data_IF_977847404255
#
_entry.id   IF_977847404255
#
_cell.length_a   1.000
_cell.length_b   1.000
_cell.length_c   1.000
_cell.angle_alpha   90.00
_cell.angle_beta   90.00
_cell.angle_gamma   90.00
#
_symmetry.space_group_name_H-M   'P 1'
#
loop_
_entity.id
_entity.type
_entity.pdbx_description
1 polymer ?
#
# COMPACT_ATOMS: atom_id res chain seq x y z
N UNK A 1 -57.12 21.12 -41.25
CA UNK A 1 -55.80 21.59 -40.77
C UNK A 1 -55.53 20.68 -39.29
N UNK A 2 -55.19 19.70 -39.93
CA UNK A 2 -55.03 18.11 -38.42
C UNK A 2 -53.54 18.77 -37.77
N UNK A 3 -53.53 18.95 -36.97
CA UNK A 3 -52.70 18.61 -36.23
C UNK A 3 -51.76 17.72 -35.83
N UNK A 4 -51.23 16.69 -36.09
CA UNK A 4 -50.38 15.72 -35.74
C UNK A 4 -49.51 16.23 -34.74
N UNK A 5 -49.57 15.34 -33.50
CA UNK A 5 -49.10 15.83 -32.50
C UNK A 5 -47.35 14.74 -32.59
N UNK A 6 -46.47 15.49 -32.87
CA UNK A 6 -45.14 14.60 -33.06
C UNK A 6 -44.50 13.96 -31.82
N UNK A 7 -44.43 12.44 -32.22
CA UNK A 7 -43.69 11.67 -30.53
C UNK A 7 -42.41 11.61 -30.35
N UNK A 8 -42.55 12.08 -29.16
CA UNK A 8 -41.27 11.98 -28.11
C UNK A 8 -40.14 12.18 -28.58
N UNK A 9 -39.68 13.83 -28.24
CA UNK A 9 -38.13 13.77 -27.95
C UNK A 9 -37.78 13.38 -26.42
N UNK A 10 -38.59 12.18 -25.98
CA UNK A 10 -38.34 11.83 -24.56
C UNK A 10 -37.35 10.61 -24.45
N UNK A 11 -37.34 9.88 -25.69
CA UNK A 11 -36.78 8.72 -25.74
C UNK A 11 -35.39 8.22 -26.34
N UNK A 12 -34.94 10.05 -26.33
CA UNK A 12 -33.62 10.22 -26.94
C UNK A 12 -32.08 10.38 -25.53
N UNK A 13 -32.73 10.09 -24.72
CA UNK A 13 -32.01 10.66 -23.48
C UNK A 13 -31.53 9.43 -22.52
N UNK A 14 -32.09 8.53 -22.15
CA UNK A 14 -32.03 7.28 -21.53
C UNK A 14 -30.76 6.00 -21.97
N UNK A 15 -30.31 6.43 -23.10
CA UNK A 15 -29.38 5.02 -23.58
C UNK A 15 -27.96 5.64 -24.10
N UNK A 16 -27.11 6.53 -23.15
CA UNK A 16 -26.09 7.55 -23.48
C UNK A 16 -25.35 7.10 -22.07
N UNK A 17 -25.75 6.37 -21.09
CA UNK A 17 -24.97 6.00 -19.92
C UNK A 17 -24.05 5.03 -19.65
N UNK A 18 -24.17 3.83 -20.80
CA UNK A 18 -23.82 2.30 -20.41
C UNK A 18 -22.05 2.23 -21.32
N UNK A 19 -21.87 2.90 -22.25
CA UNK A 19 -20.76 2.85 -22.69
C UNK A 19 -19.35 2.98 -21.81
N UNK A 20 -19.31 4.03 -21.46
CA UNK A 20 -18.04 4.07 -20.10
C UNK A 20 -17.78 3.15 -19.29
N UNK A 21 -18.64 2.76 -18.87
CA UNK A 21 -19.09 1.55 -17.51
C UNK A 21 -18.38 -0.27 -17.91
N UNK A 22 -19.04 -0.63 -19.29
CA UNK A 22 -18.61 -1.59 -19.90
C UNK A 22 -16.99 -2.33 -20.51
N UNK A 23 -16.54 -0.89 -20.85
CA UNK A 23 -15.18 -0.82 -21.41
C UNK A 23 -14.22 -0.78 -20.16
N UNK A 24 -14.50 -0.22 -19.30
CA UNK A 24 -13.82 -0.19 -17.81
C UNK A 24 -13.65 -1.52 -16.94
N UNK A 25 -15.18 -2.03 -16.75
CA UNK A 25 -14.80 -3.11 -16.61
C UNK A 25 -14.83 -4.40 -17.39
N UNK A 26 -14.46 -4.55 -18.96
CA UNK A 26 -13.90 -5.31 -19.38
C UNK A 26 -12.13 -4.76 -18.96
N UNK A 27 -11.82 -4.39 -19.20
CA UNK A 27 -10.14 -3.91 -18.94
C UNK A 27 -9.99 -4.42 -17.27
N UNK A 28 -10.63 -4.21 -16.13
CA UNK A 28 -10.52 -4.26 -15.05
C UNK A 28 -10.36 -6.16 -14.98
N UNK A 29 -11.44 -6.79 -16.06
CA UNK A 29 -11.43 -8.40 -15.24
C UNK A 29 -10.54 -8.79 -16.26
N UNK A 30 -9.71 -8.17 -17.54
CA UNK A 30 -8.60 -8.69 -18.15
C UNK A 30 -7.53 -8.46 -17.31
N UNK A 31 -7.61 -7.54 -16.57
CA UNK A 31 -6.01 -7.48 -15.46
C UNK A 31 -6.07 -7.72 -14.64
N UNK A 32 -7.96 -8.22 -13.60
CA UNK A 32 -8.01 -9.15 -12.54
C UNK A 32 -7.27 -11.21 -13.41
N UNK A 33 -7.79 -11.33 -14.30
CA UNK A 33 -7.66 -12.30 -14.84
C UNK A 33 -6.09 -12.56 -14.75
N UNK A 34 -5.29 -11.29 -15.49
CA UNK A 34 -3.90 -11.76 -16.00
C UNK A 34 -3.01 -11.91 -14.81
N UNK A 35 -3.43 -10.84 -13.51
CA UNK A 35 -2.75 -10.95 -12.13
C UNK A 35 -3.42 -12.01 -11.64
N UNK A 36 -4.20 -13.30 -11.49
CA UNK A 36 -4.18 -14.18 -10.99
C UNK A 36 -3.70 -15.20 -11.62
N UNK A 37 -3.72 -15.21 -13.03
CA UNK A 37 -2.87 -16.49 -13.60
C UNK A 37 -1.30 -16.24 -13.45
N UNK A 38 -0.90 -15.10 -13.09
CA UNK A 38 0.55 -14.67 -12.99
C UNK A 38 1.05 -15.27 -11.92
N UNK A 39 0.10 -14.46 -10.36
CA UNK A 39 0.54 -14.28 -9.09
C UNK A 39 0.01 -16.20 -8.77
N UNK A 40 -0.81 -17.15 -9.25
CA UNK A 40 -1.07 -18.28 -9.17
C UNK A 40 0.06 -19.31 -9.29
N UNK A 41 1.05 -18.60 -10.56
CA UNK A 41 2.13 -19.65 -10.79
C UNK A 41 3.51 -19.19 -9.52
N UNK A 42 3.05 -17.78 -9.08
CA UNK A 42 4.07 -17.40 -8.42
C UNK A 42 4.14 -17.80 -6.77
N UNK A 43 3.02 -17.87 -6.66
CA UNK A 43 2.70 -18.43 -5.32
C UNK A 43 3.35 -19.25 -4.55
N UNK A 44 3.11 -20.78 -5.33
CA UNK A 44 3.52 -21.99 -5.11
C UNK A 44 5.30 -22.07 -4.83
N UNK A 45 5.71 -21.28 -6.18
CA UNK A 45 7.30 -21.62 -6.18
C UNK A 45 7.83 -20.59 -4.80
N UNK A 46 7.34 -19.62 -4.63
CA UNK A 46 8.07 -18.20 -4.20
C UNK A 46 7.76 -18.64 -2.65
N UNK A 47 6.55 -19.31 -2.06
CA UNK A 47 6.67 -19.19 -0.67
C UNK A 47 7.58 -19.66 0.01
N UNK A 48 8.26 -21.05 -0.15
CA UNK A 48 9.49 -21.65 0.24
C UNK A 48 10.61 -20.15 0.75
N UNK A 49 10.87 -19.78 -0.41
CA UNK A 49 11.76 -18.83 -0.55
C UNK A 49 11.75 -17.51 0.07
N UNK A 50 10.32 -17.21 0.49
CA UNK A 50 9.76 -15.62 0.57
C UNK A 50 9.59 -15.98 2.49
N UNK A 51 9.06 -17.64 3.00
CA UNK A 51 9.56 -17.74 4.28
C UNK A 51 11.06 -17.12 5.20
N UNK A 52 12.05 -18.06 4.13
CA UNK A 52 13.19 -17.96 4.66
C UNK A 52 13.68 -16.52 4.61
N UNK A 53 13.29 -15.92 3.31
CA UNK A 53 13.75 -14.52 3.13
C UNK A 53 12.93 -13.24 4.00
N UNK A 54 11.96 -13.68 4.48
CA UNK A 54 10.94 -12.90 5.45
C UNK A 54 11.54 -12.97 7.24
N UNK A 55 11.85 -14.31 7.11
CA UNK A 55 12.28 -14.13 8.76
C UNK A 55 14.07 -13.99 8.59
N UNK A 56 14.85 -13.37 7.57
CA UNK A 56 16.53 -12.88 7.36
C UNK A 56 16.01 -11.23 7.29
N UNK A 57 15.25 -11.03 6.37
CA UNK A 57 14.56 -9.80 6.57
C UNK A 57 13.82 -9.20 7.49
N UNK A 58 13.82 -9.86 8.31
CA UNK A 58 12.56 -9.54 9.65
C UNK A 58 14.30 -8.88 10.41
N UNK A 59 15.42 -9.76 10.91
CA UNK A 59 16.36 -9.41 11.50
C UNK A 59 17.03 -8.63 11.21
N UNK A 60 17.31 -8.32 9.97
CA UNK A 60 18.09 -7.40 9.35
C UNK A 60 17.30 -5.98 9.80
N UNK A 61 15.76 -5.66 9.21
CA UNK A 61 15.28 -4.63 9.35
C UNK A 61 14.99 -4.61 11.03
N UNK A 62 15.11 -5.52 11.66
CA UNK A 62 14.55 -5.20 13.29
C UNK A 62 16.31 -4.29 13.64
N UNK A 63 17.64 -5.15 13.58
CA UNK A 63 18.66 -4.59 13.59
C UNK A 63 19.19 -2.94 13.48
N UNK A 64 18.46 -2.56 12.29
CA UNK A 64 18.36 -1.44 11.18
C UNK A 64 17.36 -0.21 12.30
N UNK A 65 16.28 -0.53 12.55
CA UNK A 65 15.51 -0.05 13.45
C UNK A 65 15.97 -0.11 14.97
N UNK A 66 16.80 -0.98 15.88
CA UNK A 66 17.44 -0.71 17.15
C UNK A 66 18.52 0.30 16.82
N UNK A 67 19.74 0.10 15.37
CA UNK A 67 20.39 1.34 15.20
C UNK A 67 19.68 2.77 15.22
N UNK A 68 18.29 2.85 14.88
CA UNK A 68 17.70 3.95 14.59
C UNK A 68 17.23 4.55 15.73
N UNK A 69 16.58 3.27 16.50
CA UNK A 69 16.10 4.09 18.04
C UNK A 69 17.39 4.39 18.79
N UNK A 70 18.62 4.17 18.60
CA UNK A 70 19.29 4.49 18.97
C UNK A 70 19.71 6.14 19.17
N UNK A 71 19.98 5.76 17.83
CA UNK A 71 20.36 7.40 16.74
C UNK A 71 19.07 8.70 17.07
N UNK A 72 17.88 8.10 17.13
CA UNK A 72 16.83 9.11 17.35
C UNK A 72 17.21 9.24 19.24
N UNK A 73 16.96 8.08 20.06
CA UNK A 73 17.57 8.59 21.72
C UNK A 73 18.48 9.62 21.95
N UNK A 74 19.94 9.01 21.04
CA UNK A 74 21.26 10.21 21.46
C UNK A 74 20.62 11.57 20.87
N UNK A 75 19.85 11.78 19.78
CA UNK A 75 19.04 13.01 19.11
C UNK A 75 18.11 13.53 20.21
N UNK A 76 17.03 12.68 20.91
CA UNK A 76 16.68 13.45 21.34
C UNK A 76 16.71 14.04 22.95
N UNK A 77 17.96 13.49 23.46
CA UNK A 77 18.46 13.87 24.53
C UNK A 77 19.01 15.50 24.33
N UNK A 78 19.03 15.50 22.99
CA UNK A 78 19.86 16.61 22.58
C UNK A 78 18.35 17.72 22.00
N UNK A 79 17.53 17.35 22.10
CA UNK A 79 16.50 17.65 21.57
C UNK A 79 15.09 18.33 22.85
N UNK A 80 15.26 17.17 23.42
CA UNK A 80 13.96 17.58 24.62
C UNK A 80 14.01 19.07 25.16
N UNK A 81 15.21 20.01 24.94
CA UNK A 81 14.88 21.26 25.61
C UNK A 81 14.19 22.66 24.45
N UNK A 82 13.49 22.07 23.71
CA UNK A 82 12.88 22.85 22.32
C UNK A 82 11.32 22.31 21.99
N UNK A 83 10.72 21.04 22.55
CA UNK A 83 9.78 20.89 21.31
C UNK A 83 8.29 21.06 22.42
N UNK A 84 7.96 22.20 22.11
CA UNK A 84 6.47 22.83 23.17
C UNK A 84 5.76 21.90 23.08
N UNK A 85 4.37 21.96 23.97
CA UNK A 85 3.12 20.94 23.88
C UNK A 85 2.19 20.38 22.01
N UNK A 86 2.38 21.83 21.73
CA UNK A 86 1.77 21.23 20.50
C UNK A 86 2.12 20.50 19.43
N UNK A 87 3.60 20.27 19.61
CA UNK A 87 4.18 18.91 18.81
C UNK A 87 4.34 17.59 19.15
N UNK A 88 3.43 17.20 20.30
CA UNK A 88 3.02 16.57 21.35
C UNK A 88 2.18 15.29 20.55
N UNK A 89 1.24 16.36 20.39
CA UNK A 89 -0.07 14.87 20.19
C UNK A 89 -0.02 14.35 18.72
N UNK A 90 0.88 14.76 17.52
CA UNK A 90 0.92 14.11 16.46
C UNK A 90 2.12 13.59 16.57
N UNK A 91 3.16 14.05 17.10
CA UNK A 91 4.23 13.07 17.20
C UNK A 91 4.01 11.55 18.41
N UNK A 92 3.52 11.75 19.20
CA UNK A 92 3.10 10.60 20.49
C UNK A 92 2.14 9.76 19.33
N UNK A 93 1.18 10.37 19.03
CA UNK A 93 -0.06 9.19 17.99
C UNK A 93 1.56 8.13 16.84
N UNK A 94 1.93 9.14 15.96
CA UNK A 94 3.26 8.47 14.72
C UNK A 94 4.22 7.55 15.72
N UNK A 95 4.28 7.96 16.81
CA UNK A 95 5.40 7.19 17.98
C UNK A 95 4.72 5.88 18.36
N UNK A 96 3.46 6.08 18.67
CA UNK A 96 2.27 4.75 19.42
C UNK A 96 2.51 4.29 18.31
N UNK A 97 2.31 4.04 17.01
CA UNK A 97 2.49 3.39 15.63
C UNK A 97 3.52 2.62 15.05
N UNK A 98 4.75 3.27 15.36
CA UNK A 98 6.21 3.21 15.28
C UNK A 98 6.57 2.12 16.23
N UNK A 99 6.21 2.48 17.56
CA UNK A 99 6.46 1.21 18.89
C UNK A 99 5.65 0.03 18.21
N UNK A 100 4.56 0.05 18.08
CA UNK A 100 3.48 -0.93 17.96
C UNK A 100 4.52 -1.68 16.73
N UNK A 101 4.40 -1.24 15.78
CA UNK A 101 5.26 -1.74 14.33
C UNK A 101 6.64 -2.61 14.82
N UNK A 102 7.67 -2.02 15.54
CA UNK A 102 8.43 -2.56 16.33
C UNK A 102 8.41 -3.61 16.89
N UNK A 103 7.50 -3.88 18.03
CA UNK A 103 6.87 -4.76 18.75
C UNK A 103 6.31 -5.89 18.14
N UNK A 104 5.69 -5.52 16.93
CA UNK A 104 5.13 -6.60 16.13
C UNK A 104 6.11 -6.92 15.33
N UNK A 105 7.00 -6.37 14.93
CA UNK A 105 8.11 -7.01 13.96
C UNK A 105 9.41 -7.99 15.62
N UNK A 106 9.27 -7.56 16.89
CA UNK A 106 10.27 -8.40 17.11
C UNK A 106 9.49 -9.47 17.89
N UNK A 107 8.19 -9.20 18.30
CA UNK A 107 7.93 -10.40 18.98
C UNK A 107 6.68 -11.65 18.28
N UNK A 108 6.23 -11.07 17.35
CA UNK A 108 4.84 -11.98 16.71
C UNK A 108 5.76 -12.51 15.45
N UNK A 109 5.48 -13.69 15.44
CA UNK A 109 5.41 -14.66 14.05
C UNK A 109 4.88 -13.87 12.76
N UNK A 110 5.40 -14.28 11.66
CA UNK A 110 4.97 -13.90 10.16
C UNK A 110 3.93 -14.30 10.27
N UNK A 111 3.11 -15.53 10.39
CA UNK A 111 1.68 -15.75 10.23
C UNK A 111 0.63 -14.86 11.33
N UNK A 112 1.16 -14.56 12.11
CA UNK A 112 0.18 -13.83 13.26
C UNK A 112 0.55 -11.92 12.33
N UNK A 113 1.22 -11.68 11.91
CA UNK A 113 1.47 -10.19 11.24
C UNK A 113 0.63 -10.37 9.93
N UNK A 114 1.06 -11.65 9.31
CA UNK A 114 -0.32 -11.56 8.06
C UNK A 114 -1.69 -12.21 8.24
N UNK A 115 -2.32 -12.61 9.32
CA UNK A 115 -2.90 -12.61 9.94
C UNK A 115 -4.01 -10.86 10.54
N UNK A 116 -3.44 -10.43 10.97
CA UNK A 116 -3.31 -9.31 11.22
C UNK A 116 -3.55 -7.99 9.87
N UNK A 117 -2.76 -8.32 8.97
CA UNK A 117 -2.35 -7.44 7.74
C UNK A 117 -4.12 -7.87 7.22
N UNK A 118 -3.86 -9.08 7.10
CA UNK A 118 -5.52 -9.60 6.23
C UNK A 118 -6.82 -8.88 6.84
N UNK A 119 -6.59 -8.77 7.97
CA UNK A 119 -7.89 -8.15 8.96
C UNK A 119 -7.97 -6.24 8.46
N UNK A 120 -6.51 -5.95 8.47
CA UNK A 120 -6.55 -4.88 8.70
C UNK A 120 -7.37 -4.28 7.06
N UNK A 121 -6.72 -5.25 6.13
CA UNK A 121 -7.22 -4.95 4.54
C UNK A 121 -8.58 -5.08 4.47
N UNK A 122 -9.24 -6.26 4.95
CA UNK A 122 -10.84 -6.64 5.01
C UNK A 122 -11.37 -5.27 5.84
N UNK A 123 -10.87 -4.81 6.83
CA UNK A 123 -11.53 -3.75 7.57
C UNK A 123 -11.46 -2.28 6.85
N UNK A 124 -10.69 -2.09 5.58
CA UNK A 124 -10.19 -0.70 4.91
C UNK A 124 -9.54 -1.14 3.60
N UNK A 125 -10.33 -1.37 2.68
CA UNK A 125 -10.13 -1.83 1.32
C UNK A 125 -9.61 -0.57 0.69
N UNK A 126 -9.93 -0.03 0.64
CA UNK A 126 -9.20 1.78 -0.10
C UNK A 126 -7.84 2.22 0.42
N UNK A 127 -7.86 2.31 2.08
CA UNK A 127 -6.31 2.39 2.90
C UNK A 127 -5.60 1.16 2.32
N UNK A 128 -5.97 -0.47 1.88
CA UNK A 128 -4.90 -1.08 1.91
C UNK A 128 -4.41 -0.50 0.09
N UNK A 129 -5.35 -0.65 -0.70
CA UNK A 129 -5.26 -0.48 -2.07
C UNK A 129 -3.87 0.99 -2.62
N UNK A 130 -4.53 1.92 -1.24
CA UNK A 130 -3.27 3.37 -1.69
C UNK A 130 -1.82 3.41 -1.02
N UNK A 131 -1.80 2.10 0.20
CA UNK A 131 -0.52 1.77 1.02
C UNK A 131 0.11 0.99 -0.41
N UNK A 132 -0.27 0.23 -1.10
CA UNK A 132 0.24 -1.14 -2.00
C UNK A 132 0.50 0.10 -3.08
N UNK A 133 -0.04 1.27 -3.27
CA UNK A 133 0.36 2.06 -4.65
C UNK A 133 1.39 2.77 -3.93
N UNK A 134 1.53 3.26 -3.04
CA UNK A 134 2.96 4.13 -2.39
C UNK A 134 4.25 3.17 -2.75
N UNK A 135 3.40 2.29 -1.51
CA UNK A 135 4.43 1.29 -1.72
C UNK A 135 5.51 1.06 -2.86
N UNK A 136 4.53 0.35 -3.90
CA UNK A 136 5.21 -0.07 -5.34
C UNK A 136 6.01 1.00 -6.17
N UNK A 137 5.75 2.43 -5.77
CA UNK A 137 5.76 3.44 -5.94
C UNK A 137 7.37 3.68 -5.74
N UNK A 138 7.86 3.80 -4.46
CA UNK A 138 8.71 3.94 -3.63
C UNK A 138 9.37 2.76 -4.03
N UNK A 139 9.40 1.76 -3.98
CA UNK A 139 10.40 0.46 -4.80
C UNK A 139 10.92 0.97 -6.55
N UNK A 140 9.60 1.12 -7.42
CA UNK A 140 9.86 1.72 -8.34
C UNK A 140 10.89 2.63 -8.17
N UNK A 141 10.85 3.75 -7.95
CA UNK A 141 11.89 5.01 -7.74
C UNK A 141 12.93 4.65 -7.21
N UNK A 142 13.10 3.58 -6.12
CA UNK A 142 14.60 3.43 -6.35
C UNK A 142 15.06 2.36 -6.91
N UNK A 143 14.32 1.28 -7.63
CA UNK A 143 15.00 0.73 -9.05
C UNK A 143 15.15 1.86 -10.20
N UNK A 144 14.81 2.56 -10.36
CA UNK A 144 14.97 3.55 -11.48
C UNK A 144 15.72 4.64 -11.08
N UNK A 145 16.16 5.11 -9.75
CA UNK A 145 16.84 5.91 -9.35
C UNK A 145 18.56 5.27 -9.38
N UNK A 146 18.46 3.73 -8.83
CA UNK A 146 19.78 2.71 -9.20
C UNK A 146 20.33 3.03 -10.39
N UNK A 147 19.15 2.77 -11.30
CA UNK A 147 19.11 2.44 -12.83
C UNK A 147 19.55 3.74 -13.48
N UNK A 148 18.95 5.11 -13.59
CA UNK A 148 19.61 6.16 -13.71
C UNK A 148 21.15 6.74 -13.53
N UNK A 149 21.39 6.43 -11.82
CA UNK A 149 22.79 6.36 -11.38
C UNK A 149 23.49 5.90 -11.69
N UNK A 150 23.60 4.80 -12.80
CA UNK A 150 24.47 3.96 -13.35
C UNK A 150 24.20 4.12 -14.96
N UNK A 151 23.91 4.88 -15.32
CA UNK A 151 23.60 5.72 -17.23
C UNK A 151 24.45 7.12 -17.28
N UNK A 152 24.60 7.76 -16.23
CA UNK A 152 25.79 8.62 -15.85
C UNK A 152 26.91 8.45 -15.26
N UNK A 153 27.46 7.10 -15.00
CA UNK A 153 28.70 7.58 -15.04
C UNK A 153 29.50 6.44 -16.49
#
# INVERSE_FOLDING_TARGET
MEFTPEPGLEERFSNRDDEHGTATKEKLRGAKDLVKGEAGKLTGQAGEKLRALADDGKARATSALDELAKTIEDAAATIDEKVGPQFGGYARSASGAVTNFAENLRGKDIDDLVDDARDFVRKSPGVAIGAAAAVGFVLARLVQSGIDANRNA
#
